data_IF_987923959927
#
_entry.id   IF_987923959927
#
_cell.length_a   1.000
_cell.length_b   1.000
_cell.length_c   1.000
_cell.angle_alpha   90.00
_cell.angle_beta   90.00
_cell.angle_gamma   90.00
#
_symmetry.space_group_name_H-M   'P 1'
#
loop_
_entity.id
_entity.type
_entity.pdbx_description
1 polymer ?
#
# COMPACT_ATOMS: atom_id res chain seq x y z
N UNK A 1 -5.34 10.64 3.82
CA UNK A 1 -5.36 10.59 5.33
C UNK A 1 -4.58 10.91 6.01
N UNK A 2 -5.04 11.95 6.84
CA UNK A 2 -3.82 12.26 8.06
C UNK A 2 -4.48 11.73 9.92
N UNK A 3 -3.81 10.99 10.42
CA UNK A 3 -4.20 10.47 11.89
C UNK A 3 -3.14 10.58 12.55
N UNK A 4 -3.49 10.47 13.84
CA UNK A 4 -1.98 10.70 15.04
C UNK A 4 -2.42 11.40 16.24
N UNK A 5 -2.01 12.05 17.25
CA UNK A 5 -2.30 13.64 17.80
C UNK A 5 -1.38 14.25 16.89
N UNK A 6 0.25 13.60 16.71
CA UNK A 6 0.89 15.02 15.93
C UNK A 6 0.91 14.97 14.66
N UNK A 7 0.00 14.26 13.56
CA UNK A 7 -0.47 13.98 12.33
C UNK A 7 -0.38 15.24 11.67
N UNK A 8 -1.94 16.06 12.29
CA UNK A 8 -2.33 17.53 11.69
C UNK A 8 -0.56 18.05 11.83
N UNK A 9 -0.59 18.10 12.83
CA UNK A 9 1.02 19.16 12.52
C UNK A 9 1.55 19.68 11.51
N UNK A 10 2.03 18.28 10.93
CA UNK A 10 3.18 18.02 9.71
C UNK A 10 2.08 18.03 8.06
N UNK A 11 1.02 17.55 8.24
CA UNK A 11 0.30 17.43 7.21
C UNK A 11 -0.02 18.22 6.01
N UNK A 12 0.15 19.29 5.99
CA UNK A 12 0.10 20.11 4.78
C UNK A 12 1.76 20.12 4.13
N UNK A 13 2.83 20.16 5.36
CA UNK A 13 4.44 20.10 4.70
C UNK A 13 4.43 18.54 3.95
N UNK A 14 4.29 17.85 4.65
CA UNK A 14 4.16 15.96 4.33
C UNK A 14 3.76 15.98 2.71
N UNK A 15 2.27 16.53 2.53
CA UNK A 15 1.37 17.04 1.41
C UNK A 15 1.96 17.87 0.49
N UNK A 16 2.74 18.71 0.49
CA UNK A 16 3.16 19.44 -0.16
C UNK A 16 4.89 18.73 -0.94
N UNK A 17 5.57 18.08 0.22
CA UNK A 17 6.78 17.40 -0.33
C UNK A 17 6.57 16.29 -1.62
N UNK A 18 4.98 15.82 -1.19
CA UNK A 18 4.92 14.64 -1.84
C UNK A 18 3.97 14.95 -3.23
N UNK A 19 4.14 16.55 -3.50
CA UNK A 19 2.84 17.04 -4.31
C UNK A 19 1.86 16.69 -4.10
N UNK A 20 0.86 16.23 -3.36
CA UNK A 20 -0.63 16.17 -2.99
C UNK A 20 -1.35 17.52 -2.78
N UNK A 21 -2.80 17.50 -3.25
CA UNK A 21 -3.02 18.49 -3.32
C UNK A 21 -4.43 18.55 -2.01
N UNK A 22 -4.47 18.20 -1.69
CA UNK A 22 -5.63 17.03 -0.67
C UNK A 22 -5.17 16.49 0.48
N UNK A 23 -5.78 16.95 2.03
CA UNK A 23 -5.47 15.58 3.34
C UNK A 23 -6.75 15.74 3.48
N UNK A 24 -6.83 14.47 4.11
CA UNK A 24 -8.31 14.38 4.66
C UNK A 24 -8.44 13.89 6.53
N UNK A 25 -8.78 14.83 7.02
CA UNK A 25 -8.57 13.93 8.65
C UNK A 25 -9.78 13.88 9.22
N UNK A 26 -10.17 12.85 10.10
CA UNK A 26 -11.20 12.50 10.56
C UNK A 26 -11.03 13.21 12.00
N UNK A 27 -12.27 13.45 12.43
CA UNK A 27 -12.86 14.22 14.04
C UNK A 27 -12.08 13.45 15.44
N UNK A 28 -12.05 11.96 14.83
CA UNK A 28 -11.33 11.49 15.80
C UNK A 28 -9.63 10.52 15.50
N UNK A 29 -9.15 11.70 14.70
CA UNK A 29 -7.73 11.85 13.70
C UNK A 29 -6.62 11.42 15.00
N UNK A 30 -6.73 12.12 16.26
CA UNK A 30 -5.53 11.73 17.36
C UNK A 30 -5.71 10.46 18.03
N UNK A 31 -7.10 9.80 17.70
CA UNK A 31 -7.71 8.78 18.23
C UNK A 31 -8.21 7.27 17.61
N UNK A 32 -7.49 7.63 16.29
CA UNK A 32 -8.01 7.06 15.06
C UNK A 32 -7.88 5.17 15.51
N UNK A 33 -7.30 4.87 15.72
CA UNK A 33 -6.86 3.40 16.20
C UNK A 33 -7.61 3.24 17.13
N UNK A 34 -7.95 3.68 18.46
CA UNK A 34 -8.47 3.23 19.27
C UNK A 34 -10.10 3.51 18.74
N UNK A 35 -10.42 4.11 17.96
CA UNK A 35 -11.72 4.15 17.68
C UNK A 35 -12.29 3.10 16.50
N UNK A 36 -10.86 2.94 15.89
CA UNK A 36 -10.80 1.36 15.06
C UNK A 36 -11.07 0.30 15.18
N UNK A 37 -10.48 0.29 16.91
CA UNK A 37 -10.43 -1.04 17.32
C UNK A 37 -11.83 -1.37 18.05
N UNK A 38 -12.67 -0.09 18.67
CA UNK A 38 -14.17 0.01 19.30
C UNK A 38 -15.03 -0.53 18.01
N UNK A 39 -14.69 0.04 17.18
CA UNK A 39 -15.88 -0.27 15.25
C UNK A 39 -15.12 -2.08 14.65
N UNK A 40 -13.78 -2.08 15.47
CA UNK A 40 -13.43 -3.51 14.60
C UNK A 40 -14.72 -4.86 14.83
N UNK A 41 -15.38 -5.53 13.67
CA UNK A 41 -15.97 -6.70 14.20
C UNK A 41 -15.17 -7.52 15.19
N UNK A 42 -15.94 -8.77 16.12
CA UNK A 42 -15.14 -9.37 16.56
C UNK A 42 -14.65 -10.67 15.78
N UNK A 43 -13.94 -11.56 15.56
CA UNK A 43 -13.46 -12.24 14.55
C UNK A 43 -13.00 -12.98 15.51
N UNK A 44 -13.33 -14.71 14.85
CA UNK A 44 -12.89 -15.54 15.52
C UNK A 44 -12.26 -17.01 14.21
N UNK A 45 -11.21 -17.56 13.93
CA UNK A 45 -10.84 -18.12 13.06
C UNK A 45 -10.05 -19.38 12.93
N UNK A 46 -10.48 -20.30 13.14
CA UNK A 46 -9.87 -21.49 12.89
C UNK A 46 -9.80 -22.45 11.67
N UNK A 47 -8.15 -23.27 11.83
CA UNK A 47 -8.29 -23.88 11.03
C UNK A 47 -7.77 -24.96 10.93
N UNK A 48 -7.44 -25.57 9.36
CA UNK A 48 -6.99 -27.71 9.78
C UNK A 48 -6.13 -27.50 8.15
N UNK A 49 -4.90 -28.09 8.40
CA UNK A 49 -4.16 -28.50 7.53
C UNK A 49 -4.91 -29.78 6.89
N UNK A 50 -4.69 -29.84 5.43
CA UNK A 50 -5.59 -31.11 4.86
C UNK A 50 -4.17 -31.68 4.05
N UNK A 51 -3.02 -31.43 2.87
CA UNK A 51 -2.91 -31.47 2.51
C UNK A 51 -3.02 -32.68 1.29
N UNK A 52 -3.88 -32.63 0.85
CA UNK A 52 -4.41 -33.50 -0.09
C UNK A 52 -4.72 -33.26 -1.58
N UNK A 53 -4.18 -33.93 -2.78
CA UNK A 53 -4.73 -33.55 -4.10
C UNK A 53 -6.10 -32.97 -3.89
N UNK A 54 -6.47 -32.05 -4.89
CA UNK A 54 -8.72 -31.70 -5.16
C UNK A 54 -8.87 -32.97 -5.69
N UNK A 55 -9.82 -33.87 -5.35
CA UNK A 55 -10.42 -35.35 -4.90
C UNK A 55 -11.98 -34.91 -4.33
N UNK A 56 -12.52 -35.85 -4.75
CA UNK A 56 -14.15 -36.24 -4.66
C UNK A 56 -14.13 -36.78 -2.84
N UNK A 57 -12.74 -37.16 -2.35
CA UNK A 57 -12.37 -37.60 -1.12
C UNK A 57 -12.23 -36.87 0.01
N UNK A 58 -11.33 -35.91 -0.68
CA UNK A 58 -10.72 -35.01 0.45
C UNK A 58 -11.44 -33.33 0.15
N UNK A 59 -12.39 -33.10 -0.44
CA UNK A 59 -13.88 -32.36 -0.46
C UNK A 59 -14.91 -32.84 0.65
N UNK A 60 -14.95 -34.09 0.79
CA UNK A 60 -16.00 -35.00 2.07
C UNK A 60 -15.12 -34.70 3.25
N UNK A 61 -13.87 -34.97 3.30
CA UNK A 61 -12.75 -34.50 4.70
C UNK A 61 -12.82 -33.24 5.22
N UNK A 62 -12.96 -32.21 3.74
CA UNK A 62 -12.82 -30.93 4.16
C UNK A 62 -14.27 -30.72 4.83
N UNK A 63 -15.47 -31.12 4.47
CA UNK A 63 -16.59 -29.95 4.47
C UNK A 63 -17.13 -30.66 5.73
N UNK A 64 -16.40 -32.29 5.94
CA UNK A 64 -16.82 -32.37 7.56
C UNK A 64 -15.65 -31.39 8.54
N UNK A 65 -14.80 -31.25 8.59
CA UNK A 65 -13.72 -30.35 8.68
C UNK A 65 -14.34 -29.04 9.07
N UNK A 66 -14.78 -28.52 8.26
CA UNK A 66 -15.19 -27.29 7.96
C UNK A 66 -16.18 -26.70 9.22
N UNK A 67 -17.38 -27.85 9.11
CA UNK A 67 -18.44 -27.94 10.23
C UNK A 67 -17.58 -27.70 11.69
N UNK A 68 -16.93 -28.80 11.88
CA UNK A 68 -16.20 -28.83 13.45
C UNK A 68 -15.55 -27.15 13.68
N UNK A 69 -14.60 -26.96 12.89
CA UNK A 69 -14.06 -25.42 12.57
C UNK A 69 -15.07 -24.48 12.58
N UNK A 70 -16.34 -24.47 12.26
CA UNK A 70 -16.96 -23.76 12.00
C UNK A 70 -18.21 -23.70 13.73
N UNK A 71 -18.15 -24.68 14.25
CA UNK A 71 -18.95 -25.12 15.63
C UNK A 71 -17.89 -24.36 16.58
N UNK A 72 -16.49 -24.98 16.06
CA UNK A 72 -15.66 -24.43 17.34
C UNK A 72 -15.79 -22.11 17.20
N UNK A 73 -15.42 -22.14 15.80
CA UNK A 73 -15.05 -20.43 16.01
C UNK A 73 -16.60 -19.52 16.05
N UNK A 74 -17.43 -20.49 16.08
CA UNK A 74 -18.81 -19.64 16.59
C UNK A 74 -19.08 -19.75 18.18
N UNK A 75 -18.42 -20.86 19.01
CA UNK A 75 -18.62 -21.12 20.25
C UNK A 75 -17.87 -20.15 20.89
N UNK A 76 -16.58 -19.48 20.11
CA UNK A 76 -15.95 -18.57 20.74
C UNK A 76 -16.11 -17.56 20.88
N UNK A 77 -17.04 -16.86 19.87
CA UNK A 77 -18.07 -15.50 20.02
C UNK A 77 -19.22 -15.16 20.81
N UNK A 78 -19.62 -16.44 21.16
CA UNK A 78 -20.83 -16.66 21.71
C UNK A 78 -20.09 -16.67 22.79
N UNK A 79 -19.23 -17.33 23.68
CA UNK A 79 -18.39 -17.26 24.94
C UNK A 79 -17.76 -15.59 25.42
N UNK A 80 -17.89 -14.70 24.33
CA UNK A 80 -17.70 -13.50 23.78
C UNK A 80 -18.49 -12.24 23.97
N UNK A 81 -19.58 -13.33 24.34
CA UNK A 81 -21.04 -12.53 24.45
C UNK A 81 -22.23 -12.09 23.73
N UNK A 82 -21.50 -12.46 22.03
CA UNK A 82 -22.54 -12.55 20.86
C UNK A 82 -23.62 -13.39 20.62
N UNK A 83 -24.72 -13.19 20.56
CA UNK A 83 -25.87 -13.76 19.98
C UNK A 83 -25.59 -14.42 19.01
N UNK A 84 -25.91 -15.89 18.60
CA UNK A 84 -25.88 -16.55 17.35
C UNK A 84 -26.06 -16.05 16.15
N UNK A 85 -27.13 -15.17 16.13
CA UNK A 85 -28.06 -14.51 14.92
C UNK A 85 -27.20 -13.14 14.27
N UNK A 86 -25.91 -12.98 15.32
CA UNK A 86 -25.21 -11.99 15.01
C UNK A 86 -24.35 -12.45 14.14
N UNK A 87 -23.53 -13.69 14.47
CA UNK A 87 -22.47 -14.54 13.68
C UNK A 87 -22.53 -14.98 12.30
N UNK A 88 -21.76 -14.18 11.44
CA UNK A 88 -21.61 -14.82 10.28
C UNK A 88 -20.50 -15.52 9.92
N UNK A 89 -20.62 -17.14 9.32
CA UNK A 89 -19.32 -17.82 8.63
C UNK A 89 -19.02 -17.60 7.68
N UNK A 90 -17.90 -17.11 7.35
CA UNK A 90 -17.20 -17.72 6.56
C UNK A 90 -16.20 -18.76 5.86
N UNK A 91 -16.28 -19.92 4.76
CA UNK A 91 -15.25 -20.61 4.82
C UNK A 91 -14.40 -20.91 3.60
N UNK A 92 -13.48 -21.04 3.85
CA UNK A 92 -12.52 -20.69 2.77
C UNK A 92 -11.47 -22.01 2.92
N UNK A 93 -10.35 -22.13 1.64
CA UNK A 93 -9.90 -22.96 1.55
C UNK A 93 -8.61 -22.21 0.59
N UNK A 94 -7.36 -22.79 0.95
CA UNK A 94 -5.80 -22.50 0.69
C UNK A 94 -5.19 -23.89 -0.32
N UNK A 95 -5.38 -23.39 -1.53
CA UNK A 95 -5.37 -24.29 -2.61
C UNK A 95 -3.54 -23.80 -3.40
N UNK A 96 -2.58 -24.78 -3.79
CA UNK A 96 -1.91 -24.76 -4.19
C UNK A 96 -1.42 -25.87 -5.18
N UNK A 97 -0.73 -25.11 -6.80
CA UNK A 97 -0.23 -26.20 -7.14
C UNK A 97 0.64 -27.62 -6.91
N UNK A 98 0.94 -28.93 -7.11
CA UNK A 98 1.34 -29.97 -6.52
C UNK A 98 3.43 -29.68 -6.75
N UNK A 99 3.79 -29.73 -5.65
CA UNK A 99 4.77 -29.02 -5.69
C UNK A 99 5.77 -27.75 -5.58
N UNK A 100 4.56 -27.16 -4.76
CA UNK A 100 4.49 -25.68 -5.09
C UNK A 100 4.64 -25.22 -3.71
N UNK A 101 4.95 -24.15 -2.73
CA UNK A 101 4.88 -24.03 -1.79
C UNK A 101 3.57 -22.39 -1.61
N UNK A 102 3.44 -21.82 -2.82
CA UNK A 102 2.94 -21.18 -2.91
C UNK A 102 0.99 -21.25 -2.72
N UNK A 103 0.82 -20.42 -2.16
CA UNK A 103 -1.12 -20.98 -1.77
C UNK A 103 -1.47 -19.60 -2.18
N UNK A 104 -3.34 -19.98 -2.70
CA UNK A 104 -4.13 -18.76 -2.76
C UNK A 104 -5.49 -19.23 -1.96
N UNK A 105 -6.02 -18.41 -1.25
CA UNK A 105 -6.80 -18.46 -0.33
C UNK A 105 -8.26 -18.17 -1.23
N UNK A 106 -9.52 -19.00 -1.64
CA UNK A 106 -9.86 -19.45 -2.06
C UNK A 106 -11.81 -19.38 -1.16
N UNK A 107 -12.74 -18.80 -1.81
CA UNK A 107 -14.11 -18.97 -0.73
C UNK A 107 -14.42 -20.70 -1.28
N UNK A 108 -14.63 -21.00 -0.03
CA UNK A 108 -14.97 -22.72 0.10
C UNK A 108 -16.03 -23.07 -0.90
N UNK A 109 -15.92 -24.13 -1.71
CA UNK A 109 -16.47 -24.75 -2.71
C UNK A 109 -16.81 -26.32 -2.56
N UNK A 110 -17.92 -26.91 -2.32
CA UNK A 110 -17.98 -28.27 -2.67
C UNK A 110 -17.86 -29.01 -3.50
N UNK A 111 -17.96 -28.10 -5.02
CA UNK A 111 -17.93 -28.18 -6.07
C UNK A 111 -16.33 -28.18 -6.44
N UNK A 112 -15.42 -29.16 -6.69
CA UNK A 112 -14.24 -28.94 -7.09
C UNK A 112 -13.87 -28.45 -7.97
N UNK A 113 -14.60 -28.89 -9.15
CA UNK A 113 -14.51 -27.94 -10.50
C UNK A 113 -14.30 -26.97 -10.23
N UNK A 114 -15.21 -26.19 -9.66
CA UNK A 114 -15.30 -24.44 -9.50
C UNK A 114 -14.43 -24.59 -8.17
N UNK A 115 -13.60 -24.82 -7.59
CA UNK A 115 -12.46 -24.50 -6.81
C UNK A 115 -11.43 -24.16 -7.63
N UNK A 116 -10.89 -25.14 -8.94
CA UNK A 116 -10.34 -25.32 -9.59
C UNK A 116 -10.34 -24.34 -10.52
N UNK A 117 -11.75 -23.56 -10.92
CA UNK A 117 -11.76 -22.57 -12.03
C UNK A 117 -11.29 -21.06 -11.14
N UNK A 118 -11.68 -21.44 -9.64
CA UNK A 118 -11.73 -19.69 -9.11
C UNK A 118 -9.53 -20.22 -8.60
N UNK A 119 -9.18 -20.86 -8.48
CA UNK A 119 -7.48 -20.79 -8.21
C UNK A 119 -7.01 -20.53 -9.78
N UNK A 120 -7.21 -21.01 -11.03
CA UNK A 120 -6.96 -21.12 -11.84
C UNK A 120 -6.73 -19.24 -12.57
N UNK A 121 -8.63 -18.81 -12.30
CA UNK A 121 -8.16 -17.50 -12.72
C UNK A 121 -7.62 -16.68 -11.76
N UNK A 122 -7.57 -16.93 -10.59
CA UNK A 122 -6.84 -15.84 -9.55
C UNK A 122 -5.27 -16.22 -9.54
N UNK A 123 -4.50 -17.47 -10.07
CA UNK A 123 -3.11 -17.36 -10.24
C UNK A 123 -3.16 -16.90 -11.63
N UNK A 124 -3.63 -16.88 -12.61
CA UNK A 124 -3.49 -16.28 -13.44
C UNK A 124 -3.53 -14.88 -13.82
N UNK A 125 -4.20 -14.23 -12.78
CA UNK A 125 -4.28 -12.31 -12.23
C UNK A 125 -3.37 -12.34 -11.63
N UNK A 126 -2.80 -12.98 -10.66
CA UNK A 126 -1.66 -12.81 -9.90
C UNK A 126 -0.13 -13.02 -10.58
N UNK A 127 -0.17 -14.01 -11.60
CA UNK A 127 1.06 -14.72 -11.94
C UNK A 127 1.25 -14.33 -13.43
N UNK A 128 0.28 -14.47 -13.97
CA UNK A 128 -0.21 -14.28 -15.64
C UNK A 128 0.10 -15.89 -16.60
N UNK A 129 1.00 -16.87 -15.45
CA UNK A 129 0.58 -18.20 -16.91
C UNK A 129 -0.07 -19.03 -15.60
N UNK A 130 -0.06 -20.25 -16.07
CA UNK A 130 -1.41 -21.57 -15.18
C UNK A 130 0.32 -22.95 -15.74
N UNK A 131 0.23 -23.90 -14.76
CA UNK A 131 0.93 -24.93 -14.63
C UNK A 131 -0.01 -26.10 -14.91
N UNK A 132 -0.20 -26.48 -16.04
CA UNK A 132 -0.99 -27.71 -16.85
C UNK A 132 -0.86 -28.67 -16.50
N UNK A 133 0.24 -29.26 -16.35
CA UNK A 133 0.96 -30.26 -16.25
C UNK A 133 0.85 -30.81 -14.86
N UNK A 134 0.14 -30.02 -13.96
CA UNK A 134 0.37 -30.37 -11.95
C UNK A 134 -1.25 -30.67 -11.68
N UNK A 135 -0.66 -31.14 -10.57
CA UNK A 135 -2.20 -31.35 -9.94
C UNK A 135 -2.28 -29.86 -8.60
N UNK A 136 -3.87 -30.03 -8.48
CA UNK A 136 -4.02 -29.02 -7.06
C UNK A 136 -4.33 -29.87 -5.92
N UNK A 137 -3.74 -29.27 -4.88
CA UNK A 137 -3.16 -29.58 -3.87
C UNK A 137 -4.25 -28.55 -2.73
N UNK A 138 -4.80 -29.34 -1.95
CA UNK A 138 -5.74 -28.62 -0.99
C UNK A 138 -5.37 -28.55 0.28
N UNK A 139 -4.37 -27.30 0.63
CA UNK A 139 -3.16 -27.17 1.68
C UNK A 139 -3.78 -27.06 2.77
N UNK A 140 -4.73 -26.30 2.90
CA UNK A 140 -5.44 -25.68 4.66
C UNK A 140 -7.00 -25.50 4.33
N UNK A 141 -8.11 -25.93 5.38
CA UNK A 141 -9.21 -25.44 5.12
C UNK A 141 -9.78 -24.43 6.23
N UNK A 142 -10.15 -23.30 6.35
CA UNK A 142 -10.46 -22.51 7.27
C UNK A 142 -11.90 -21.97 7.28
N UNK A 143 -12.11 -21.54 8.31
CA UNK A 143 -13.59 -20.86 8.96
C UNK A 143 -13.45 -19.42 9.57
N UNK A 144 -13.90 -18.23 9.64
CA UNK A 144 -13.37 -17.05 10.24
C UNK A 144 -15.20 -16.76 10.68
N UNK A 145 -15.50 -16.92 11.85
CA UNK A 145 -16.46 -16.40 12.46
C UNK A 145 -16.58 -14.87 12.32
N UNK A 146 -17.89 -14.15 11.91
CA UNK A 146 -17.69 -12.76 12.24
C UNK A 146 -18.84 -12.17 12.65
N UNK A 147 -18.42 -11.39 14.24
CA UNK A 147 -19.54 -10.55 14.62
C UNK A 147 -20.16 -9.36 13.98
N UNK A 148 -21.47 -9.58 13.51
CA UNK A 148 -21.93 -8.60 12.80
C UNK A 148 -21.92 -7.39 14.01
N UNK A 149 -21.54 -6.15 13.90
CA UNK A 149 -22.07 -5.00 14.59
C UNK A 149 -22.19 -4.09 13.35
N UNK A 150 -23.62 -3.50 14.11
CA UNK A 150 -24.10 -2.61 13.66
C UNK A 150 -23.24 -1.09 13.22
N UNK A 151 -22.89 -0.95 12.09
CA UNK A 151 -21.99 0.59 11.67
C UNK A 151 -22.82 1.65 12.39
N UNK A 152 -22.35 2.07 13.70
CA UNK A 152 -22.75 3.20 13.93
C UNK A 152 -21.94 4.44 13.23
N UNK A 153 -22.77 4.97 12.24
CA UNK A 153 -22.87 5.77 11.40
C UNK A 153 -22.58 7.06 12.40
N UNK A 154 -21.44 7.42 12.28
CA UNK A 154 -21.65 9.56 12.71
C UNK A 154 -22.43 9.70 12.24
N UNK A 155 -23.32 10.67 13.09
CA UNK A 155 -24.84 11.45 12.92
C UNK A 155 -23.65 12.44 12.24
N UNK A 156 -24.76 12.47 10.80
CA UNK A 156 -24.41 14.04 10.38
C UNK A 156 -24.44 15.25 10.51
N UNK A 157 -23.51 15.99 10.89
CA UNK A 157 -23.33 17.49 11.39
C UNK A 157 -24.59 18.44 11.20
N UNK A 158 -25.27 18.69 11.94
CA UNK A 158 -26.53 19.26 11.73
C UNK A 158 -26.20 20.65 11.29
N UNK A 159 -26.24 21.23 9.87
CA UNK A 159 -26.16 22.46 9.34
C UNK A 159 -25.69 22.40 7.70
N UNK A 160 -26.37 23.69 7.27
CA UNK A 160 -26.40 23.71 5.71
C UNK A 160 -25.30 24.50 6.02
N UNK A 161 -23.84 24.08 4.54
CA UNK A 161 -23.00 24.65 4.69
C UNK A 161 -22.67 25.83 3.59
N UNK A 162 -23.81 26.53 3.01
CA UNK A 162 -23.95 27.43 2.48
C UNK A 162 -24.06 28.81 3.27
N UNK A 163 -24.60 28.44 4.93
CA UNK A 163 -24.97 29.56 5.41
C UNK A 163 -24.16 29.88 6.97
N UNK A 164 -23.22 29.00 6.78
CA UNK A 164 -22.46 28.99 7.88
C UNK A 164 -21.55 30.00 8.66
N UNK A 165 -21.68 30.98 9.20
CA UNK A 165 -20.91 32.18 10.14
C UNK A 165 -19.83 31.94 9.78
N UNK A 166 -19.04 32.84 9.82
CA UNK A 166 -17.36 33.28 9.36
C UNK A 166 -17.08 32.12 11.53
N UNK A 167 -16.06 31.64 10.75
CA UNK A 167 -15.67 31.11 12.27
C UNK A 167 -14.81 31.93 13.09
N UNK A 168 -14.78 32.05 14.53
CA UNK A 168 -14.55 32.93 15.07
C UNK A 168 -12.75 32.69 16.55
N UNK A 169 -11.98 33.03 15.73
CA UNK A 169 -10.62 32.71 16.56
C UNK A 169 -11.08 32.92 17.78
N UNK A 170 -10.00 32.53 18.56
CA UNK A 170 -9.92 32.01 19.81
C UNK A 170 -8.64 32.99 20.34
N UNK A 171 -7.83 33.07 19.82
CA UNK A 171 -6.61 33.77 20.14
C UNK A 171 -5.95 34.21 18.55
N UNK A 172 -4.69 34.97 18.37
CA UNK A 172 -3.51 35.06 17.41
C UNK A 172 -2.58 34.55 17.69
N UNK A 173 -1.53 33.84 17.73
CA UNK A 173 -0.48 33.67 17.72
C UNK A 173 1.08 33.61 16.50
N UNK A 174 1.83 33.51 16.78
CA UNK A 174 3.38 33.57 15.84
C UNK A 174 3.45 31.87 15.77
N UNK A 175 3.37 31.74 14.30
CA UNK A 175 3.66 30.60 13.56
C UNK A 175 4.79 30.75 13.01
N UNK A 176 6.20 30.22 13.02
CA UNK A 176 6.77 29.85 11.79
C UNK A 176 6.82 28.85 11.35
N UNK A 177 6.87 29.17 10.09
CA UNK A 177 6.94 28.25 8.95
C UNK A 177 7.42 28.59 7.75
N UNK A 178 7.88 28.14 7.03
CA UNK A 178 7.98 28.39 5.36
C UNK A 178 9.61 29.85 5.80
N UNK A 179 10.39 29.11 6.71
CA UNK A 179 11.52 30.17 7.23
C UNK A 179 10.87 31.42 7.52
N UNK A 180 9.91 31.78 7.92
CA UNK A 180 9.63 33.29 8.71
C UNK A 180 8.54 33.42 9.66
N UNK A 181 7.94 33.87 10.16
CA UNK A 181 6.94 34.38 11.22
C UNK A 181 5.78 34.61 10.38
N UNK A 182 4.62 34.16 10.72
CA UNK A 182 3.29 34.32 10.83
C UNK A 182 2.33 34.72 11.87
N UNK A 183 1.66 35.77 11.73
CA UNK A 183 0.18 35.99 12.51
C UNK A 183 -0.99 34.33 12.26
N UNK A 184 -0.97 33.75 12.75
CA UNK A 184 -1.62 32.72 12.96
C UNK A 184 -3.04 32.88 13.69
N UNK A 185 -4.33 32.80 13.23
CA UNK A 185 -5.33 32.57 13.87
C UNK A 185 -5.45 31.36 14.56
N UNK A 186 -5.97 31.32 15.72
CA UNK A 186 -6.17 29.63 16.47
C UNK A 186 -7.85 29.79 16.43
N UNK A 187 -8.23 28.28 16.16
CA UNK A 187 -9.59 28.07 16.53
C UNK A 187 -10.00 26.62 16.74
N UNK A 188 -10.83 26.85 17.47
CA UNK A 188 -11.12 25.46 18.79
C UNK A 188 -11.77 24.76 17.43
N UNK A 189 -11.64 23.58 17.46
CA UNK A 189 -12.56 22.54 16.77
C UNK A 189 -13.53 22.37 17.02
N UNK A 190 -14.35 22.42 18.39
CA UNK A 190 -15.56 22.40 18.49
C UNK A 190 -16.52 23.38 18.23
N UNK A 191 -16.26 24.45 18.08
CA UNK A 191 -16.58 25.70 17.77
C UNK A 191 -17.11 25.89 16.10
N UNK A 192 -16.29 24.78 15.24
CA UNK A 192 -16.35 24.53 13.88
C UNK A 192 -17.56 24.14 13.50
N UNK A 193 -18.76 24.19 12.74
CA UNK A 193 -19.18 23.99 12.06
C UNK A 193 -19.45 23.51 10.40
N UNK A 194 -20.12 22.59 9.80
CA UNK A 194 -20.07 21.78 8.52
C UNK A 194 -20.40 23.10 7.74
N UNK A 195 -19.83 23.24 6.79
CA UNK A 195 -19.12 24.22 5.43
C UNK A 195 -18.41 25.33 5.61
N UNK A 196 -17.65 25.40 6.76
CA UNK A 196 -16.79 26.79 7.49
C UNK A 196 -15.40 26.30 6.67
N UNK A 197 -14.85 27.22 6.10
CA UNK A 197 -13.35 27.36 5.70
C UNK A 197 -12.35 28.14 6.01
N UNK A 198 -11.24 27.87 6.44
CA UNK A 198 -10.15 28.27 7.51
C UNK A 198 -8.82 28.89 6.37
N UNK A 199 -8.44 29.45 5.82
CA UNK A 199 -7.78 30.13 5.54
C UNK A 199 -6.20 29.97 6.29
N UNK A 200 -4.95 29.54 5.51
CA UNK A 200 -4.17 29.25 6.51
C UNK A 200 -2.94 30.56 6.50
N UNK A 201 -2.37 30.85 6.90
CA UNK A 201 -1.60 30.28 8.52
C UNK A 201 -3.01 30.72 9.49
N UNK A 202 -2.86 29.12 9.78
CA UNK A 202 -4.09 29.14 10.72
C UNK A 202 -3.60 27.88 11.80
N UNK A 203 -4.35 27.42 12.68
CA UNK A 203 -3.95 26.58 14.10
C UNK A 203 -5.50 26.03 14.51
N UNK A 204 -6.11 24.84 14.15
CA UNK A 204 -7.10 24.22 14.44
C UNK A 204 -6.78 23.43 16.16
N UNK A 205 -7.07 23.65 17.39
CA UNK A 205 -6.96 22.93 18.52
C UNK A 205 -7.93 22.13 18.50
N UNK A 206 -7.59 20.83 18.60
CA UNK A 206 -8.72 19.75 19.07
C UNK A 206 -8.35 19.20 20.74
N UNK A 207 -9.65 18.43 20.87
CA UNK A 207 -9.05 17.82 22.63
C UNK A 207 -8.34 16.84 22.14
N UNK A 208 -7.47 15.77 21.20
CA UNK A 208 -6.32 14.70 21.37
C UNK A 208 -5.86 15.05 19.67
N UNK A 209 -5.85 16.75 19.17
CA UNK A 209 -4.75 16.84 17.96
C UNK A 209 -4.35 18.16 18.30
N UNK A 210 -3.78 18.35 17.34
CA UNK A 210 -3.34 19.90 16.39
C UNK A 210 -3.11 19.77 15.05
N UNK A 211 -3.87 20.15 14.40
CA UNK A 211 -4.31 20.65 12.98
C UNK A 211 -3.46 21.97 12.49
N UNK A 212 -2.25 21.92 11.77
CA UNK A 212 -1.41 23.36 11.42
C UNK A 212 -2.05 23.52 9.61
N UNK A 213 -2.48 24.74 9.10
CA UNK A 213 -3.40 24.98 8.27
C UNK A 213 -1.86 26.21 7.67
N UNK A 214 -1.30 25.33 6.61
CA UNK A 214 -0.19 26.48 6.61
C UNK A 214 -0.23 26.92 5.00
N UNK A 215 0.34 28.28 5.20
CA UNK A 215 -0.05 29.17 4.31
C UNK A 215 -0.34 28.56 2.65
N UNK A 216 -1.29 29.51 1.73
CA UNK A 216 -1.98 28.44 0.70
C UNK A 216 -2.51 27.22 0.82
N UNK A 217 -2.95 27.16 2.38
CA UNK A 217 -4.05 25.67 2.18
C UNK A 217 -5.34 26.67 2.54
N UNK A 218 -6.29 26.11 2.54
CA UNK A 218 -7.45 25.75 3.09
C UNK A 218 -8.15 24.45 4.06
N UNK A 219 -8.40 24.64 4.94
CA UNK A 219 -9.76 23.34 5.51
C UNK A 219 -11.08 23.91 5.46
N UNK A 220 -11.38 23.01 5.25
CA UNK A 220 -12.98 22.93 4.81
C UNK A 220 -13.57 21.75 6.18
N UNK A 221 -14.33 22.00 6.84
CA UNK A 221 -15.08 21.34 7.46
C UNK A 221 -16.87 20.65 6.51
N UNK A 222 -16.67 19.27 6.36
CA UNK A 222 -17.11 18.63 5.93
C UNK A 222 -18.88 17.99 6.96
N UNK A 223 -20.19 18.02 5.93
CA UNK A 223 -21.37 17.62 6.47
C UNK A 223 -20.68 16.65 7.61
N UNK A 224 -19.82 15.81 7.49
CA UNK A 224 -19.71 14.48 8.44
C UNK A 224 -18.81 15.15 9.59
N UNK A 225 -18.69 16.01 9.91
CA UNK A 225 -17.34 16.42 10.66
C UNK A 225 -15.67 16.46 10.43
N UNK A 226 -15.43 16.20 9.24
CA UNK A 226 -14.13 16.20 8.86
C UNK A 226 -13.61 17.30 8.17
N UNK A 227 -12.33 17.29 8.65
CA UNK A 227 -11.15 18.65 8.25
C UNK A 227 -10.63 17.98 7.20
N UNK A 228 -10.95 18.18 5.48
CA UNK A 228 -10.68 18.47 4.28
C UNK A 228 -9.58 20.08 3.87
N UNK A 229 -8.25 19.60 4.11
CA UNK A 229 -7.37 20.58 3.95
C UNK A 229 -6.93 20.22 2.24
N UNK A 230 -6.72 21.72 1.47
CA UNK A 230 -6.89 21.68 0.10
C UNK A 230 -5.62 22.71 -0.02
N UNK A 231 -5.26 22.64 -1.00
CA UNK A 231 -4.01 23.58 -1.50
C UNK A 231 -4.58 24.39 -2.51
N UNK A 232 -4.71 25.43 -1.93
CA UNK A 232 -5.46 26.55 -3.52
C UNK A 232 -4.58 27.35 -3.37
N UNK A 233 -3.34 28.03 -3.14
CA UNK A 233 -2.16 28.75 -3.56
C UNK A 233 -0.93 27.60 -4.69
N UNK A 234 -0.90 27.68 -5.72
CA UNK A 234 0.02 26.66 -6.18
C UNK A 234 1.43 26.87 -5.77
N UNK A 235 2.45 25.82 -5.69
CA UNK A 235 3.44 25.26 -5.21
C UNK A 235 4.37 26.00 -5.75
N UNK A 236 5.16 27.15 -5.14
CA UNK A 236 6.60 27.38 -6.00
C UNK A 236 6.89 26.55 -5.82
N UNK A 237 7.35 25.61 -6.60
CA UNK A 237 8.55 24.53 -6.94
C UNK A 237 9.58 25.69 -7.52
N UNK A 238 10.44 25.96 -6.16
CA UNK A 238 11.90 25.72 -6.78
C UNK A 238 12.64 24.55 -7.83
N UNK A 239 12.55 25.26 -8.84
CA UNK A 239 12.54 24.46 -10.34
C UNK A 239 14.41 23.94 -9.38
N UNK A 240 14.17 22.31 -9.10
CA UNK A 240 16.10 22.02 -8.97
C UNK A 240 16.62 21.65 -10.08
N UNK A 241 16.84 23.31 -10.42
CA UNK A 241 18.03 23.58 -11.24
C UNK A 241 19.50 23.54 -10.72
N UNK A 242 19.78 23.10 -9.28
CA UNK A 242 21.36 23.03 -8.65
C UNK A 242 20.92 21.52 -7.95
N UNK A 243 22.21 21.43 -7.69
CA UNK A 243 23.25 20.02 -7.40
C UNK A 243 22.44 19.74 -5.79
N UNK A 244 22.37 21.23 -5.25
CA UNK A 244 21.63 20.76 -4.00
C UNK A 244 20.54 20.18 -3.16
N UNK A 245 21.10 19.00 -2.88
CA UNK A 245 20.53 17.91 -2.62
C UNK A 245 19.42 18.47 -1.23
N UNK A 246 18.20 18.19 -1.72
CA UNK A 246 17.07 19.19 -0.37
C UNK A 246 16.84 17.48 0.13
N UNK A 247 17.02 17.40 1.64
CA UNK A 247 17.26 16.35 2.78
C UNK A 247 15.86 15.74 2.11
N UNK A 248 14.84 16.39 2.25
CA UNK A 248 13.43 15.71 2.57
C UNK A 248 13.48 15.34 1.06
N UNK A 249 13.57 15.61 -0.18
CA UNK A 249 13.31 14.86 -1.32
C UNK A 249 14.40 13.88 -1.58
N UNK A 250 15.78 14.17 -1.00
CA UNK A 250 16.66 13.06 -1.27
C UNK A 250 16.16 11.81 -0.99
N UNK A 251 15.43 12.06 0.60
CA UNK A 251 14.78 10.68 1.33
C UNK A 251 13.16 10.05 0.22
N UNK A 252 12.75 11.06 -0.18
CA UNK A 252 11.82 10.55 -0.57
C UNK A 252 11.80 9.89 -2.16
N UNK A 253 12.92 10.75 -2.75
CA UNK A 253 13.54 9.77 -3.94
C UNK A 253 14.26 8.31 -3.56
N UNK A 254 15.15 8.26 -2.66
CA UNK A 254 15.59 6.86 -1.87
C UNK A 254 14.68 6.02 -2.10
N UNK A 255 13.41 6.29 -1.38
CA UNK A 255 12.17 5.49 -0.84
C UNK A 255 11.73 5.07 -2.22
N UNK A 256 11.43 6.05 -3.23
CA UNK A 256 11.05 5.70 -4.51
C UNK A 256 11.62 4.76 -5.28
N UNK A 257 12.79 5.46 -5.48
CA UNK A 257 13.50 3.88 -6.11
C UNK A 257 13.71 2.75 -5.43
N UNK A 258 13.74 2.64 -4.12
CA UNK A 258 14.03 1.41 -3.19
C UNK A 258 12.62 0.61 -3.78
N UNK A 259 11.66 1.57 -3.82
CA UNK A 259 10.10 0.67 -3.82
C UNK A 259 10.34 0.62 -5.26
N UNK A 260 10.51 0.79 -6.73
CA UNK A 260 10.84 0.72 -8.01
C UNK A 260 11.79 -1.03 -7.90
N UNK A 261 12.60 -0.98 -7.10
CA UNK A 261 13.42 -2.42 -6.80
C UNK A 261 12.65 -3.29 -6.70
N UNK A 262 12.02 -3.02 -5.60
CA UNK A 262 11.19 -3.94 -4.73
C UNK A 262 10.14 -4.61 -5.82
N UNK A 263 9.22 -3.76 -6.28
CA UNK A 263 8.10 -4.01 -7.31
C UNK A 263 8.95 -4.60 -8.26
N UNK A 264 9.73 -4.65 -8.92
CA UNK A 264 10.50 -5.28 -10.01
C UNK A 264 10.87 -6.67 -9.41
N UNK A 265 10.92 -6.73 -8.22
CA UNK A 265 11.42 -7.83 -7.69
C UNK A 265 10.19 -8.89 -7.84
N UNK A 266 9.11 -8.24 -7.10
CA UNK A 266 8.12 -8.75 -6.75
C UNK A 266 7.03 -9.04 -8.07
N UNK A 267 7.59 -8.61 -9.09
CA UNK A 267 6.84 -9.27 -10.38
C UNK A 267 7.74 -10.06 -10.86
N UNK A 268 9.21 -9.81 -10.60
CA UNK A 268 10.00 -11.11 -11.34
C UNK A 268 9.45 -12.45 -10.36
N UNK A 269 9.51 -12.37 -9.10
CA UNK A 269 9.19 -13.28 -8.46
C UNK A 269 7.55 -13.79 -9.01
N UNK A 270 6.46 -13.40 -9.37
CA UNK A 270 5.33 -13.78 -9.40
C UNK A 270 5.26 -14.18 -11.13
N UNK A 271 5.81 -13.51 -11.70
CA UNK A 271 6.12 -13.97 -13.09
C UNK A 271 6.79 -15.50 -13.38
N UNK A 272 7.99 -15.79 -12.52
CA UNK A 272 8.57 -16.87 -12.67
C UNK A 272 8.10 -18.24 -12.02
N UNK A 273 8.61 -19.20 -13.05
CA UNK A 273 7.85 -20.43 -13.14
C UNK A 273 9.03 -21.54 -12.29
N UNK A 274 10.10 -20.69 -12.02
CA UNK A 274 11.17 -21.35 -11.48
C UNK A 274 10.89 -21.12 -9.83
N UNK A 275 11.36 -22.50 -9.25
CA UNK A 275 11.23 -22.61 -7.61
C UNK A 275 12.48 -21.87 -7.22
N UNK A 276 13.14 -21.88 -7.76
CA UNK A 276 14.39 -20.84 -7.41
C UNK A 276 13.95 -19.36 -6.88
N UNK A 277 13.61 -19.28 -7.95
CA UNK A 277 13.40 -17.65 -8.40
C UNK A 277 11.95 -17.12 -7.56
N UNK A 278 10.78 -18.15 -7.88
CA UNK A 278 9.62 -17.88 -6.94
C UNK A 278 9.91 -18.19 -5.38
N UNK A 279 10.38 -18.96 -4.94
CA UNK A 279 10.07 -19.39 -3.99
C UNK A 279 11.36 -19.27 -3.12
N UNK A 280 12.31 -19.32 -3.59
CA UNK A 280 13.81 -19.43 -2.88
C UNK A 280 14.27 -17.75 -2.93
N UNK A 281 13.66 -17.44 -3.58
CA UNK A 281 14.11 -15.95 -3.98
C UNK A 281 15.51 -15.27 -4.72
N UNK A 282 15.82 -16.36 -5.14
CA UNK A 282 17.37 -16.30 -5.91
C UNK A 282 16.97 -15.69 -7.19
N UNK A 283 17.09 -14.55 -6.35
CA UNK A 283 17.37 -12.75 -7.63
C UNK A 283 17.63 -12.26 -7.07
N UNK A 284 17.66 -10.96 -7.84
CA UNK A 284 17.82 -9.33 -7.73
C UNK A 284 17.30 -8.36 -8.04
N UNK A 285 16.73 -7.42 -7.97
CA UNK A 285 16.87 -6.23 -8.94
C UNK A 285 17.15 -5.50 -8.06
N UNK A 286 17.64 -4.59 -8.88
CA UNK A 286 18.49 -3.02 -9.23
C UNK A 286 18.23 -1.95 -9.92
N UNK A 287 18.40 -0.29 -9.52
CA UNK A 287 18.07 0.51 -10.29
C UNK A 287 19.68 1.13 -10.15
N UNK A 288 20.32 1.63 -11.44
CA UNK A 288 21.14 1.91 -11.89
C UNK A 288 21.48 3.47 -12.52
N UNK A 289 22.35 4.23 -12.05
CA UNK A 289 22.42 5.66 -12.80
C UNK A 289 22.89 5.16 -14.30
N UNK A 290 22.77 6.60 -15.09
CA UNK A 290 23.52 6.68 -16.43
C UNK A 290 24.55 6.43 -16.55
N UNK A 291 25.53 5.71 -15.37
CA UNK A 291 26.55 5.67 -15.31
C UNK A 291 27.43 5.01 -14.75
N UNK A 292 26.40 3.67 -14.96
CA UNK A 292 26.35 2.30 -14.12
C UNK A 292 26.33 2.74 -12.47
N UNK A 293 26.47 3.81 -11.63
CA UNK A 293 26.47 3.84 -10.42
C UNK A 293 25.20 3.36 -9.73
N UNK A 294 25.41 2.51 -8.67
CA UNK A 294 24.15 1.60 -7.82
C UNK A 294 23.33 2.38 -7.24
N UNK A 295 21.81 3.07 -7.68
CA UNK A 295 20.92 3.80 -7.17
C UNK A 295 20.23 3.24 -5.62
N UNK A 296 19.76 1.89 -6.11
CA UNK A 296 18.94 1.49 -5.17
C UNK A 296 18.75 0.11 -5.63
N UNK A 297 18.66 -0.79 -4.52
CA UNK A 297 18.19 -2.62 -4.63
C UNK A 297 17.47 -2.82 -3.61
N UNK A 298 16.60 -4.37 -4.00
CA UNK A 298 16.27 -5.57 -3.13
C UNK A 298 16.56 -6.39 -3.04
N UNK A 299 16.86 -6.46 -1.43
CA UNK A 299 17.43 -7.10 -0.66
C UNK A 299 17.36 -8.92 -0.48
N UNK A 300 17.93 -9.90 -1.44
CA UNK A 300 17.29 -10.71 -1.52
C UNK A 300 18.86 -11.89 -1.84
N UNK A 301 20.12 -11.41 -2.98
CA UNK A 301 20.89 -12.24 -2.03
C UNK A 301 22.35 -11.48 -2.43
N UNK A 302 23.02 -11.34 -1.29
CA UNK A 302 24.06 -10.44 -1.15
C UNK A 302 25.13 -10.55 -2.65
N UNK A 303 25.47 -12.06 -3.12
CA UNK A 303 26.30 -11.79 -4.08
C UNK A 303 26.44 -11.51 -5.33
N UNK A 304 25.06 -11.38 -5.76
CA UNK A 304 24.26 -10.13 -6.51
C UNK A 304 25.18 -8.77 -6.60
N UNK A 305 24.78 -8.34 -5.32
CA UNK A 305 24.90 -7.07 -5.10
C UNK A 305 26.66 -6.75 -5.57
N UNK A 306 27.40 -7.87 -5.06
CA UNK A 306 28.41 -7.05 -5.83
C UNK A 306 29.58 -7.32 -7.19
N UNK A 307 28.01 -8.07 -7.77
CA UNK A 307 28.11 -8.46 -9.32
C UNK A 307 27.54 -7.93 -10.25
N UNK A 308 26.66 -7.11 -10.04
CA UNK A 308 25.51 -6.46 -10.63
C UNK A 308 26.08 -5.20 -11.26
N UNK A 309 26.82 -4.26 -10.27
CA UNK A 309 27.01 -3.07 -10.73
C UNK A 309 28.51 -3.24 -11.83
N UNK A 310 29.22 -4.68 -11.73
CA UNK A 310 30.28 -4.17 -13.00
C UNK A 310 29.51 -5.05 -13.99
N UNK A 311 28.28 -5.95 -14.06
CA UNK A 311 27.50 -6.14 -15.22
C UNK A 311 27.38 -4.84 -16.24
N UNK A 312 26.69 -3.74 -15.25
CA UNK A 312 26.07 -2.69 -16.10
C UNK A 312 26.79 -2.26 -16.61
N UNK A 313 28.29 -1.62 -15.56
CA UNK A 313 29.12 -1.06 -16.16
C UNK A 313 30.06 -1.56 -17.44
N UNK A 314 29.59 -2.84 -17.80
CA UNK A 314 30.76 -3.63 -18.62
C UNK A 314 29.56 -3.71 -20.27
N UNK A 315 27.74 -3.59 -19.46
CA UNK A 315 27.22 -3.12 -20.84
C UNK A 315 26.89 -1.84 -21.35
N UNK A 316 27.31 -0.46 -20.56
CA UNK A 316 27.49 0.45 -20.63
C UNK A 316 28.96 0.90 -21.55
N UNK A 317 29.67 0.28 -20.85
CA UNK A 317 31.17 -0.01 -21.77
C UNK A 317 31.36 -0.44 -23.15
N UNK A 318 30.85 -1.64 -23.50
CA UNK A 318 30.76 -2.52 -24.69
C UNK A 318 29.90 -1.41 -25.70
N UNK A 319 28.36 -0.93 -25.04
CA UNK A 319 27.39 -0.75 -26.16
C UNK A 319 28.07 1.30 -26.17
N UNK A 320 28.81 1.63 -25.66
CA UNK A 320 28.86 3.13 -25.80
C UNK A 320 28.40 3.90 -27.06
N UNK A 321 27.22 4.68 -27.34
CA UNK A 321 27.08 5.23 -28.42
C UNK A 321 26.05 4.05 -29.18
N UNK A 322 25.81 3.28 -28.78
CA UNK A 322 24.86 1.97 -29.42
C UNK A 322 23.66 1.82 -28.57
N UNK A 323 23.41 2.63 -27.59
CA UNK A 323 22.08 2.12 -26.18
C UNK A 323 21.05 2.55 -27.24
N UNK A 324 20.14 1.92 -26.79
CA UNK A 324 18.59 2.72 -27.72
C UNK A 324 17.50 2.04 -26.70
N UNK A 325 16.47 2.90 -27.40
CA UNK A 325 14.99 2.89 -26.38
C UNK A 325 14.65 1.60 -26.61
N UNK A 326 14.12 0.50 -25.81
CA UNK A 326 13.30 -0.75 -26.71
C UNK A 326 14.71 -1.79 -26.32
N UNK A 327 16.29 -1.90 -26.73
CA UNK A 327 17.33 -2.64 -26.29
C UNK A 327 17.33 -3.48 -25.01
N UNK A 328 17.35 -4.67 -24.77
CA UNK A 328 17.43 -5.53 -23.62
C UNK A 328 18.87 -6.30 -23.98
N UNK A 329 19.61 -5.57 -22.47
CA UNK A 329 21.20 -6.67 -22.55
C UNK A 329 21.13 -7.88 -21.71
N UNK A 330 21.57 -8.79 -22.14
CA UNK A 330 21.74 -9.94 -21.53
C UNK A 330 22.88 -10.26 -21.23
N UNK A 331 23.99 -10.86 -19.80
CA UNK A 331 25.10 -11.31 -19.20
C UNK A 331 25.47 -12.21 -18.71
N UNK A 332 25.97 -13.01 -18.48
CA UNK A 332 26.23 -14.12 -17.87
C UNK A 332 27.90 -14.74 -17.61
N UNK A 333 28.71 -13.61 -18.31
CA UNK A 333 30.34 -13.79 -18.54
C UNK A 333 30.68 -13.49 -17.02
N UNK A 334 31.25 -14.31 -16.47
CA UNK A 334 31.74 -14.01 -14.82
C UNK A 334 33.03 -13.22 -14.69
N UNK A 335 33.69 -13.03 -15.88
CA UNK A 335 34.73 -12.03 -15.55
C UNK A 335 34.03 -10.30 -16.17
N UNK A 336 33.04 -10.55 -16.30
CA UNK A 336 32.16 -9.24 -16.91
C UNK A 336 30.89 -8.80 -15.99
N UNK A 337 30.51 -9.47 -14.36
CA UNK A 337 29.71 -9.61 -13.71
C UNK A 337 28.90 -10.24 -13.63
N UNK A 338 28.91 -11.36 -14.31
CA UNK A 338 28.62 -12.52 -14.05
C UNK A 338 29.11 -13.32 -12.52
N UNK A 339 27.91 -14.36 -12.21
CA UNK A 339 27.84 -14.82 -10.79
C UNK A 339 28.67 -16.08 -10.82
N UNK A 340 27.41 -17.11 -11.98
CA UNK A 340 27.72 -18.35 -12.42
C UNK A 340 27.19 -18.68 -13.17
N UNK A 341 27.63 -19.68 -14.02
CA UNK A 341 26.73 -19.92 -15.45
C UNK A 341 25.21 -20.05 -15.13
N UNK A 342 24.47 -20.75 -14.00
CA UNK A 342 22.65 -20.11 -14.19
C UNK A 342 22.23 -19.24 -13.87
N UNK A 343 23.19 -17.94 -13.76
CA UNK A 343 23.15 -16.47 -13.12
C UNK A 343 22.86 -15.23 -14.67
N UNK A 344 21.70 -14.98 -15.01
CA UNK A 344 21.45 -14.51 -16.07
C UNK A 344 21.55 -13.13 -15.86
N UNK A 345 21.87 -12.04 -15.87
CA UNK A 345 21.46 -10.20 -15.67
C UNK A 345 20.84 -9.81 -16.59
N UNK A 346 19.84 -9.78 -16.34
CA UNK A 346 19.30 -8.62 -17.58
C UNK A 346 19.49 -7.05 -17.47
N UNK A 347 19.48 -6.47 -18.02
CA UNK A 347 18.91 -5.11 -17.86
C UNK A 347 18.73 -4.25 -19.52
N UNK A 348 17.76 -3.47 -19.13
CA UNK A 348 17.04 -2.56 -19.99
C UNK A 348 17.20 -1.02 -19.13
N UNK A 349 17.87 -0.84 -20.42
CA UNK A 349 18.13 1.08 -20.39
C UNK A 349 16.69 2.03 -20.46
N UNK A 350 16.94 2.52 -19.41
CA UNK A 350 15.25 3.77 -19.43
C UNK A 350 15.57 4.82 -20.20
N UNK A 351 14.92 5.39 -20.62
CA UNK A 351 14.75 6.70 -22.07
C UNK A 351 14.12 7.93 -21.05
N UNK A 352 13.78 8.71 -21.39
CA UNK A 352 13.41 9.79 -21.01
C UNK A 352 11.93 9.69 -22.19
N UNK A 353 10.70 9.29 -21.44
CA UNK A 353 9.85 9.30 -22.52
C UNK A 353 8.82 11.03 -22.54
N UNK A 354 9.18 11.66 -23.75
CA UNK A 354 8.73 13.13 -24.27
C UNK A 354 7.33 13.35 -23.97
N UNK A 355 6.48 12.33 -23.20
CA UNK A 355 5.25 12.65 -22.74
C UNK A 355 4.46 12.78 -20.73
N UNK A 356 5.28 13.34 -19.75
CA UNK A 356 4.99 13.29 -18.81
C UNK A 356 3.82 14.90 -18.43
N UNK A 357 2.97 14.69 -19.66
CA UNK A 357 1.73 15.67 -19.34
C UNK A 357 0.84 14.75 -18.51
N UNK A 358 0.49 15.37 -17.28
CA UNK A 358 -0.42 14.93 -15.91
C UNK A 358 -1.28 14.57 -17.25
N UNK A 359 -2.19 13.50 -16.86
CA UNK A 359 -3.66 13.49 -17.23
C UNK A 359 -4.21 14.51 -16.49
N UNK A 360 -4.68 15.63 -16.88
CA UNK A 360 -5.39 16.87 -16.56
C UNK A 360 -6.94 15.61 -17.07
N UNK A 361 -7.50 15.05 -16.36
CA UNK A 361 -9.00 14.75 -16.58
C UNK A 361 -10.09 16.20 -17.08
N UNK A 362 -10.34 15.59 -18.50
CA UNK A 362 -11.24 16.41 -18.91
C UNK A 362 -12.74 16.19 -18.03
N UNK A 363 -12.73 17.81 -17.94
CA UNK A 363 -14.17 17.94 -17.32
C UNK A 363 -15.26 17.03 -16.50
#
# INVERSE_FOLDING_TARGET
CCFGGAGGQHACLVADALGMRRVYIHPLAGVLSAYGMGLAALRAIRQRAIERPLAPAALGECAAGLLELAAGARLELVEQGLAESQIALVATARLKYEGTDSTLELPWSEDGAELARRFEKRYREQYGFLLPDRGLVIETVAVEAVGRSEPTAAPPGSGDPAEAPPARALAQVKLYTQSRYFEAAVFDREALLPGQALDGPAIVKEKNATTVIEPGWRATVTPLDHLVLERVAPLERAHALGTTADPVLLEVFNNLFMSVAEQMGVTLANTASSVNIKERLDFSCAVFAHDGTLVANAPHMPVHLGSMDRAVETIIRENKGRIAPGDVYAINAPYNGGTHLPDITVCTPVFETASFEARRHPE
#
